data_IF_623292025518
#
_entry.id   IF_623292025518
#
_cell.length_a   1.000
_cell.length_b   1.000
_cell.length_c   1.000
_cell.angle_alpha   90.00
_cell.angle_beta   90.00
_cell.angle_gamma   90.00
#
_symmetry.space_group_name_H-M   'P 1'
#
loop_
_entity.id
_entity.type
_entity.pdbx_description
1 polymer ?
#
# COMPACT_ATOMS: atom_id res chain seq x y z
N UNK A 1 1.56 2.93 11.85
CA UNK A 1 2.92 1.77 11.21
C UNK A 1 1.53 1.37 10.32
N UNK A 2 2.63 1.25 9.13
CA UNK A 2 1.71 0.40 7.93
C UNK A 2 1.26 -1.40 8.03
N UNK A 3 0.17 -1.94 7.50
CA UNK A 3 0.37 -3.16 7.40
C UNK A 3 -0.30 -3.37 6.18
N UNK A 4 0.47 -4.49 5.13
CA UNK A 4 0.62 -4.68 4.20
C UNK A 4 0.17 -6.39 4.46
N UNK A 5 -0.51 -7.24 3.19
CA UNK A 5 -1.07 -8.63 3.93
C UNK A 5 -0.85 -9.20 2.47
N UNK A 6 -0.15 -10.66 1.97
CA UNK A 6 0.15 -11.18 0.69
C UNK A 6 -0.12 -12.20 0.78
N UNK A 7 -0.65 -12.96 -0.43
CA UNK A 7 -0.69 -14.63 -0.51
C UNK A 7 0.48 -14.70 -1.57
N UNK A 8 1.99 -15.27 -0.72
CA UNK A 8 3.21 -15.46 -1.56
C UNK A 8 3.71 -17.28 -1.46
N UNK A 9 3.17 -17.71 -2.20
CA UNK A 9 3.44 -19.61 -2.61
C UNK A 9 2.38 -20.16 -1.46
N UNK A 10 1.24 -19.40 -1.88
CA UNK A 10 0.12 -20.38 -0.78
C UNK A 10 0.10 -20.06 0.49
N UNK A 11 0.88 -19.26 1.10
CA UNK A 11 1.29 -19.13 2.34
C UNK A 11 1.19 -16.75 2.44
N UNK A 12 0.21 -16.68 3.83
CA UNK A 12 -0.10 -15.55 4.27
C UNK A 12 0.83 -15.10 4.90
N UNK A 13 1.67 -13.62 4.13
CA UNK A 13 2.56 -13.01 4.72
C UNK A 13 2.06 -11.75 4.68
N UNK A 14 2.37 -11.28 6.50
CA UNK A 14 2.55 -9.54 6.47
C UNK A 14 4.10 -8.60 6.30
N UNK A 15 3.74 -7.73 5.84
CA UNK A 15 4.61 -6.71 5.67
C UNK A 15 4.23 -5.47 6.61
N UNK A 16 5.23 -5.21 7.19
CA UNK A 16 4.67 -3.63 7.50
C UNK A 16 5.80 -2.35 6.84
N UNK A 17 6.55 -2.31 6.04
CA UNK A 17 7.62 -1.60 5.08
C UNK A 17 7.33 -2.01 3.58
N UNK A 18 7.01 -0.53 3.68
CA UNK A 18 6.55 -0.54 1.85
C UNK A 18 7.88 -1.32 0.55
N UNK A 19 9.07 -1.43 1.22
CA UNK A 19 10.22 -1.64 0.51
C UNK A 19 10.37 -3.12 0.80
N UNK A 20 9.68 -3.98 1.88
CA UNK A 20 10.25 -5.39 1.96
C UNK A 20 8.73 -5.85 0.62
N UNK A 21 7.47 -5.21 0.12
CA UNK A 21 6.78 -6.08 -0.86
C UNK A 21 7.75 -6.78 -1.58
N UNK A 22 7.42 -8.04 -1.55
CA UNK A 22 8.04 -8.45 -2.80
C UNK A 22 7.35 -8.43 -4.42
N UNK A 23 8.11 -8.46 -5.50
CA UNK A 23 7.96 -8.26 -6.92
C UNK A 23 6.70 -8.75 -7.16
N UNK A 24 7.03 -10.26 -6.93
CA UNK A 24 5.58 -11.18 -7.02
C UNK A 24 5.34 -11.83 -5.99
N UNK A 25 3.74 -11.77 -5.96
CA UNK A 25 2.83 -12.32 -5.32
C UNK A 25 1.68 -12.62 -5.93
N UNK A 26 0.86 -13.80 -4.87
CA UNK A 26 -0.41 -14.32 -6.10
C UNK A 26 -1.82 -13.12 -5.94
N UNK A 27 -2.10 -13.00 -4.31
CA UNK A 27 -3.08 -12.00 -4.06
C UNK A 27 -2.63 -10.63 -2.54
N UNK A 28 -3.16 -9.80 -3.04
CA UNK A 28 -3.09 -8.39 -2.19
C UNK A 28 -4.57 -8.66 -1.08
N UNK A 29 -4.14 -8.84 -0.16
CA UNK A 29 -5.37 -9.64 1.34
C UNK A 29 -5.59 -8.47 1.80
N UNK A 30 -4.20 -7.57 2.12
CA UNK A 30 -5.24 -6.10 2.94
C UNK A 30 -4.13 -4.97 2.75
N UNK A 31 -4.19 -4.08 2.40
CA UNK A 31 -3.63 -2.55 2.36
C UNK A 31 -3.68 -1.37 2.73
N UNK A 32 -3.62 -1.29 4.21
CA UNK A 32 -3.02 -0.27 5.21
C UNK A 32 -1.65 0.44 5.21
N UNK A 33 -2.04 1.83 4.57
CA UNK A 33 -0.50 2.41 4.08
C UNK A 33 -0.84 2.76 5.85
N UNK A 34 0.17 4.11 6.38
CA UNK A 34 0.32 4.34 7.37
C UNK A 34 -0.14 5.94 7.06
N UNK A 35 -1.05 6.42 7.34
CA UNK A 35 -1.71 7.58 6.95
C UNK A 35 -1.19 8.89 7.85
N UNK A 36 -0.50 9.94 7.07
CA UNK A 36 -0.16 10.97 8.30
C UNK A 36 -1.17 11.61 8.85
N UNK A 37 -1.20 11.91 10.28
CA UNK A 37 -2.26 12.67 10.70
C UNK A 37 -2.21 14.48 10.19
N UNK A 38 -3.52 14.95 9.93
CA UNK A 38 -3.51 16.33 9.50
C UNK A 38 -2.67 16.72 10.56
N UNK A 39 -1.84 17.96 9.75
CA UNK A 39 -1.21 19.25 10.24
C UNK A 39 -1.50 20.20 9.89
N UNK A 40 -2.55 20.69 9.00
CA UNK A 40 -2.68 21.71 8.69
C UNK A 40 -3.19 22.88 9.76
N UNK A 41 -3.61 24.30 10.08
CA UNK A 41 -4.12 24.79 11.32
C UNK A 41 -5.70 25.16 10.78
N UNK A 42 -6.39 24.92 10.00
CA UNK A 42 -7.71 24.13 9.89
C UNK A 42 -7.78 22.46 10.04
N UNK A 43 -7.21 22.38 10.32
CA UNK A 43 -7.22 20.13 11.28
C UNK A 43 -7.56 19.84 9.83
N UNK A 44 -7.09 20.03 8.56
CA UNK A 44 -7.52 19.51 7.18
C UNK A 44 -5.55 18.57 7.06
N UNK A 45 -4.78 17.86 5.97
CA UNK A 45 -3.87 17.31 5.55
C UNK A 45 -2.95 19.06 4.58
N UNK A 46 -2.02 19.02 5.26
CA UNK A 46 -1.12 19.79 4.20
C UNK A 46 -0.94 19.49 3.16
N UNK A 47 -1.01 20.38 2.07
CA UNK A 47 -0.82 20.17 0.79
C UNK A 47 0.42 19.33 0.55
N UNK A 48 1.43 19.10 1.22
CA UNK A 48 2.67 18.24 1.19
C UNK A 48 1.75 16.65 1.58
N UNK A 49 1.72 16.84 2.86
CA UNK A 49 0.49 15.75 3.03
C UNK A 49 -0.52 15.09 2.11
N UNK A 50 -1.08 15.65 1.40
CA UNK A 50 -1.76 15.49 0.46
C UNK A 50 -1.22 14.86 -0.92
N UNK A 51 0.21 15.30 -1.32
CA UNK A 51 1.05 14.62 -2.60
C UNK A 51 0.87 13.24 -1.41
N UNK A 52 2.06 13.22 -0.51
CA UNK A 52 1.94 11.46 0.03
C UNK A 52 0.83 10.68 -0.19
N UNK A 53 -0.39 11.35 0.33
CA UNK A 53 -1.46 10.08 0.27
C UNK A 53 -1.74 9.90 -1.38
N UNK A 54 -1.65 10.95 -2.03
CA UNK A 54 -1.93 10.41 -3.48
C UNK A 54 -0.88 9.32 -3.96
N UNK A 55 0.03 9.37 -3.49
CA UNK A 55 1.51 8.07 -3.87
C UNK A 55 0.47 6.51 -3.26
N UNK A 56 -0.24 6.99 -2.27
CA UNK A 56 -0.70 5.20 -2.00
C UNK A 56 -1.67 5.18 -3.01
N UNK A 57 -2.44 5.92 -3.08
CA UNK A 57 -3.49 5.54 -4.31
C UNK A 57 -2.58 4.57 -5.19
N UNK A 58 -1.29 5.14 -5.97
CA UNK A 58 -0.55 5.06 -7.15
C UNK A 58 -0.30 3.26 -6.80
N UNK A 59 0.22 3.17 -5.42
CA UNK A 59 0.83 2.37 -5.41
C UNK A 59 -0.24 0.80 -5.23
N UNK A 60 -1.02 1.39 -4.54
CA UNK A 60 -1.98 -0.05 -4.57
C UNK A 60 -2.72 -0.03 -6.28
N UNK A 61 -2.79 0.74 -7.03
CA UNK A 61 -2.87 0.22 -8.62
C UNK A 61 -2.21 -0.23 -9.27
N UNK A 62 -0.47 -0.18 -8.83
CA UNK A 62 0.49 -1.36 -9.01
C UNK A 62 0.45 -2.64 -8.88
N UNK A 63 0.22 -2.68 -7.76
CA UNK A 63 0.26 -3.77 -7.05
C UNK A 63 -0.93 -4.72 -7.46
N UNK A 64 -2.42 -4.05 -7.96
CA UNK A 64 -3.41 -4.84 -8.42
C UNK A 64 -2.92 -5.16 -9.97
N UNK A 65 -2.58 -4.48 -10.56
CA UNK A 65 -1.68 -4.62 -11.90
C UNK A 65 -0.99 -5.90 -12.00
N UNK A 66 0.04 -6.27 -10.85
CA UNK A 66 0.85 -7.00 -10.99
C UNK A 66 0.02 -8.34 -10.69
N UNK A 67 -0.35 -8.32 -9.55
CA UNK A 67 -2.04 -9.55 -9.28
C UNK A 67 -2.56 -10.13 -10.69
N UNK A 68 -2.72 -8.79 -11.28
CA UNK A 68 -3.68 -9.38 -12.63
C UNK A 68 -2.77 -9.94 -14.05
N UNK A 69 -1.55 -9.40 -13.69
CA UNK A 69 -0.93 -9.84 -14.69
C UNK A 69 -0.22 -10.87 -14.59
N UNK A 70 -0.11 -11.53 -13.18
CA UNK A 70 0.28 -12.99 -12.57
C UNK A 70 -1.13 -14.18 -12.57
N UNK A 71 -2.21 -13.66 -12.95
CA UNK A 71 -3.24 -14.32 -13.14
C UNK A 71 -4.13 -15.03 -14.19
N UNK A 72 -3.16 -14.78 -15.32
CA UNK A 72 -2.89 -14.83 -16.96
C UNK A 72 -2.19 -16.46 -17.10
#
# INVERSE_FOLDING_TARGET
>A
MAIFKFVVDGELVTITEWGDIPDEFEHVISFIPDMPEPEGEDGEHTEEQHEELALWNTRLQELMEKERASSM
#
